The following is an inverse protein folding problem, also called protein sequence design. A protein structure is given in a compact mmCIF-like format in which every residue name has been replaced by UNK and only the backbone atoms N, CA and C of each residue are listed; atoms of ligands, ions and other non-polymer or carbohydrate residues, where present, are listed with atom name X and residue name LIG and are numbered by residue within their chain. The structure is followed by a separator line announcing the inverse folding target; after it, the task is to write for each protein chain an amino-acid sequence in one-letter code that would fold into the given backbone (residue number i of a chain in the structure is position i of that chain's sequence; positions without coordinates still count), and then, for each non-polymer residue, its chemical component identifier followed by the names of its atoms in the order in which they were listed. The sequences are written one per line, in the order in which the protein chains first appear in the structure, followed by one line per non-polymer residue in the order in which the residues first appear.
data_IF_733919065567
#
_entry.id   IF_733919065567
#
_cell.length_a   1.000
_cell.length_b   1.000
_cell.length_c   1.000
_cell.angle_alpha   90.00
_cell.angle_beta   90.00
_cell.angle_gamma   90.00
#
_symmetry.space_group_name_H-M   'P 1'
#
loop_
_entity.id
_entity.type
_entity.pdbx_description
1 polymer ?
#
# COMPACT_ATOMS: atom_id res chain seq x y z
N UNK A 1 7.76 -5.39 19.38
CA UNK A 1 7.46 -5.24 18.03
C UNK A 1 8.96 -6.00 17.19
N UNK A 2 8.73 -7.71 16.62
CA UNK A 2 10.58 -7.91 16.33
C UNK A 2 10.02 -7.54 14.65
N UNK A 3 11.30 -8.06 14.00
CA UNK A 3 11.88 -7.64 12.41
C UNK A 3 10.56 -8.42 11.75
N UNK A 4 9.94 -9.78 12.18
CA UNK A 4 9.17 -10.44 11.55
C UNK A 4 7.48 -9.92 11.68
N UNK A 5 7.51 -9.05 12.16
CA UNK A 5 6.16 -8.26 12.16
C UNK A 5 6.09 -7.33 11.32
N UNK A 6 7.28 -6.78 11.27
CA UNK A 6 7.78 -5.40 9.93
C UNK A 6 7.38 -5.93 8.41
N UNK A 7 7.89 -7.07 8.36
CA UNK A 7 8.02 -8.53 7.38
C UNK A 7 6.33 -8.39 7.13
N UNK A 8 6.04 -9.07 8.23
CA UNK A 8 4.53 -9.51 8.36
C UNK A 8 3.43 -7.85 7.68
N UNK A 9 4.09 -6.56 8.03
CA UNK A 9 3.09 -5.44 7.40
C UNK A 9 3.35 -4.95 6.54
N UNK A 10 4.65 -5.57 5.73
CA UNK A 10 4.83 -5.23 4.44
C UNK A 10 3.98 -6.07 3.58
N UNK A 11 3.98 -7.47 3.64
CA UNK A 11 3.70 -8.18 2.77
C UNK A 11 1.61 -7.55 3.09
N UNK A 12 1.42 -7.43 4.01
CA UNK A 12 0.32 -7.20 3.78
C UNK A 12 -0.30 -6.18 3.54
N UNK A 13 0.67 -5.03 3.32
CA UNK A 13 0.28 -3.85 2.45
C UNK A 13 0.13 -4.05 1.42
N UNK A 14 1.34 -4.11 0.72
CA UNK A 14 1.40 -4.96 -0.69
C UNK A 14 0.16 -5.89 -1.24
N UNK A 15 -0.55 -6.71 -0.84
CA UNK A 15 -1.45 -7.39 -1.08
C UNK A 15 -2.12 -6.48 -0.65
N UNK A 16 -2.75 -5.58 -0.01
CA UNK A 16 -4.22 -4.52 -0.12
C UNK A 16 -3.69 -4.11 -1.93
N UNK A 17 -2.81 -3.43 -2.06
CA UNK A 17 -2.21 -2.74 -3.02
C UNK A 17 -2.61 -3.58 -4.14
N UNK A 18 -1.91 -4.67 -4.51
CA UNK A 18 -1.74 -5.63 -5.21
C UNK A 18 -3.55 -5.76 -5.40
N UNK A 19 -4.42 -6.04 -4.42
CA UNK A 19 -5.93 -5.99 -5.05
C UNK A 19 -6.88 -4.91 -5.26
N UNK A 20 -6.48 -3.60 -4.77
CA UNK A 20 -6.93 -2.57 -4.76
C UNK A 20 -7.09 -2.57 -6.42
N UNK A 21 -5.64 -2.57 -7.02
CA UNK A 21 -5.19 -2.06 -8.38
C UNK A 21 -6.10 -3.53 -9.30
N UNK A 22 -6.10 -4.85 -9.17
CA UNK A 22 -6.46 -5.95 -9.65
C UNK A 22 -8.26 -5.66 -9.95
N UNK A 23 -9.08 -5.05 -8.78
CA UNK A 23 -10.15 -4.97 -8.83
C UNK A 23 -10.88 -3.86 -9.29
N UNK A 24 -10.04 -2.52 -9.02
CA UNK A 24 -10.58 -1.21 -9.63
C UNK A 24 -9.84 -0.42 -10.31
N UNK A 25 -8.34 -1.04 -10.69
CA UNK A 25 -7.79 -0.24 -11.29
C UNK A 25 -7.86 -0.28 -12.97
N UNK A 26 -8.81 -1.03 -14.19
CA UNK A 26 -8.54 -0.96 -14.98
C UNK A 26 -10.21 -1.07 -15.23
N UNK A 27 -11.17 -1.08 -13.93
CA UNK A 27 -12.65 -1.10 -14.23
C UNK A 27 -12.98 0.21 -14.45
N UNK A 28 -14.30 0.08 -15.76
CA UNK A 28 -14.50 1.05 -16.37
C UNK A 28 -15.31 2.78 -15.44
N UNK A 29 -16.06 2.02 -14.65
CA UNK A 29 -16.53 3.20 -13.69
C UNK A 29 -15.66 3.94 -12.97
N UNK A 30 -14.36 3.67 -12.75
CA UNK A 30 -13.13 4.40 -12.44
C UNK A 30 -12.70 5.46 -13.27
N UNK A 31 -12.36 4.86 -14.60
CA UNK A 31 -11.97 5.38 -15.65
C UNK A 31 -12.92 7.02 -16.13
N UNK A 32 -14.27 6.47 -16.09
CA UNK A 32 -15.25 7.54 -16.66
C UNK A 32 -15.51 8.72 -15.82
N UNK A 33 -15.12 8.15 -14.38
CA UNK A 33 -15.97 9.15 -13.30
C UNK A 33 -14.94 9.62 -12.95
N UNK A 34 -14.67 10.76 -13.17
CA UNK A 34 -13.36 11.54 -12.31
C UNK A 34 -13.42 11.71 -11.17
N UNK A 35 -14.02 11.80 -10.04
CA UNK A 35 -14.39 12.18 -8.86
C UNK A 35 -14.15 10.60 -8.40
N UNK A 36 -14.31 9.36 -8.79
CA UNK A 36 -13.77 7.97 -8.49
C UNK A 36 -12.68 7.71 -8.89
N UNK A 37 -12.18 7.88 -9.90
CA UNK A 37 -10.56 8.08 -10.24
C UNK A 37 -9.79 8.88 -9.54
N UNK A 38 -10.20 9.91 -8.70
CA UNK A 38 -9.37 10.76 -7.64
C UNK A 38 -9.40 9.94 -6.37
N UNK A 39 -10.46 9.80 -6.41
CA UNK A 39 -9.96 8.77 -4.91
C UNK A 39 -9.88 7.56 -4.78
N UNK A 40 -9.67 6.60 -6.40
CA UNK A 40 -8.94 5.53 -6.68
C UNK A 40 -7.19 5.94 -6.41
N UNK A 41 -7.07 7.01 -7.21
CA UNK A 41 -5.68 7.13 -7.48
C UNK A 41 -5.04 7.76 -5.78
N UNK A 42 -5.63 8.19 -5.12
CA UNK A 42 -5.65 8.82 -3.58
C UNK A 42 -5.07 7.47 -2.86
N UNK A 43 -6.08 6.18 -2.64
CA UNK A 43 -6.26 5.54 -1.93
C UNK A 43 -4.74 4.55 -1.87
N UNK A 44 -4.45 4.24 -3.81
CA UNK A 44 -3.08 4.00 -3.96
C UNK A 44 -2.42 4.61 -3.61
N UNK A 45 -2.01 5.32 -3.80
CA UNK A 45 -1.04 6.26 -3.44
C UNK A 45 -0.58 6.03 -1.40
N UNK A 46 -1.40 6.17 -1.02
CA UNK A 46 -2.03 6.07 0.19
C UNK A 46 -1.52 4.50 0.82
N UNK A 47 -1.62 3.89 -0.17
CA UNK A 47 -1.35 2.21 0.54
C UNK A 47 0.37 2.18 -0.35
N UNK A 48 1.26 2.96 -1.17
CA UNK A 48 1.93 3.01 -1.59
C UNK A 48 3.10 3.88 -0.29
N UNK A 49 2.67 4.85 0.21
CA UNK A 49 3.14 5.54 1.24
C UNK A 49 3.52 4.91 2.36
N UNK A 50 2.17 4.15 3.12
CA UNK A 50 1.95 2.71 3.92
C UNK A 50 3.36 1.77 3.86
N UNK A 51 3.01 1.48 2.60
CA UNK A 51 4.79 0.74 2.24
C UNK A 51 5.84 1.22 2.23
N UNK A 52 6.38 2.25 1.95
CA UNK A 52 7.51 3.14 1.82
C UNK A 52 7.39 3.20 3.69
N UNK A 53 6.84 3.95 4.23
CA UNK A 53 7.20 3.74 5.80
C UNK A 53 7.03 2.93 6.69
N UNK A 54 6.32 1.71 5.97
CA UNK A 54 7.06 0.43 6.98
C UNK A 54 8.09 -0.07 6.60
N UNK A 55 8.88 0.29 5.45
CA UNK A 55 9.93 -0.13 5.35
C UNK A 55 10.87 0.32 5.60
N UNK A 56 10.61 2.12 6.06
CA UNK A 56 11.87 2.56 6.73
C UNK A 56 11.73 2.12 8.20
N UNK A 57 10.79 2.08 9.11
CA UNK A 57 10.19 1.37 10.07
C UNK A 57 11.25 -0.13 10.36
N UNK A 58 11.15 -0.78 9.41
CA UNK A 58 11.54 -1.81 9.31
C UNK A 58 13.10 -1.74 9.71
N UNK A 59 13.84 -1.36 8.71
CA UNK A 59 15.47 -0.86 8.52
C UNK A 59 15.74 -0.11 9.83
N UNK A 60 14.77 0.74 10.16
CA UNK A 60 15.26 1.33 11.92
C UNK A 60 15.31 0.38 12.85
N UNK A 61 14.15 -0.14 12.54
CA UNK A 61 14.76 -1.57 13.28
C UNK A 61 15.88 -2.68 13.59
N UNK A 62 16.17 -3.05 12.36
CA UNK A 62 17.34 -3.73 11.79
C UNK A 62 18.53 -2.95 12.59
N UNK A 63 18.77 -1.65 12.69
CA UNK A 63 20.03 -1.26 12.94
C UNK A 63 20.10 -0.99 14.51
N UNK A 64 19.13 -1.68 15.27
CA UNK A 64 18.99 -1.26 16.90
C UNK A 64 19.37 -2.68 17.31
N UNK A 65 19.17 -3.72 16.43
CA UNK A 65 19.98 -5.42 17.40
C UNK A 65 20.89 -5.48 16.56
#
# INVERSE_FOLDING_TARGET
MDRYSYHEALDRVFIQASQLEAALGEHPVIHHHPEAKALYEQASDKLGALYQLLGELSFQQDQKN
#
